data_IF_070375262516
#
_entry.id   IF_070375262516
#
_cell.length_a   1.000
_cell.length_b   1.000
_cell.length_c   1.000
_cell.angle_alpha   90.00
_cell.angle_beta   90.00
_cell.angle_gamma   90.00
#
_symmetry.space_group_name_H-M   'P 1'
#
loop_
_entity.id
_entity.type
_entity.pdbx_description
1 polymer ?
#
# COMPACT_ATOMS: atom_id res chain seq x y z
N UNK A 1 -27.58 -19.19 24.07
CA UNK A 1 -28.71 -19.13 23.46
C UNK A 1 -28.12 -20.24 22.33
N UNK A 2 -28.60 -21.70 22.42
CA UNK A 2 -28.72 -22.99 21.34
C UNK A 2 -29.88 -22.69 20.49
N UNK A 3 -30.15 -21.57 19.99
CA UNK A 3 -31.32 -21.66 18.89
C UNK A 3 -31.56 -20.74 17.84
N UNK A 4 -32.09 -20.55 16.66
CA UNK A 4 -31.65 -19.60 15.87
C UNK A 4 -32.31 -18.13 16.58
N UNK A 5 -32.09 -17.15 15.89
CA UNK A 5 -33.15 -15.81 15.95
C UNK A 5 -34.59 -15.65 15.45
N UNK A 6 -35.86 -15.62 16.03
CA UNK A 6 -36.99 -16.30 15.78
C UNK A 6 -37.69 -15.94 14.26
N UNK A 7 -37.13 -14.96 14.03
CA UNK A 7 -37.22 -14.07 12.42
C UNK A 7 -36.57 -15.16 11.96
N UNK A 8 -35.14 -15.68 11.89
CA UNK A 8 -34.57 -16.99 10.67
C UNK A 8 -35.22 -17.56 10.53
N UNK A 9 -36.26 -18.60 11.96
CA UNK A 9 -36.84 -19.89 12.36
C UNK A 9 -37.96 -19.38 11.41
N UNK A 10 -38.88 -18.40 11.49
CA UNK A 10 -40.07 -18.42 10.32
C UNK A 10 -40.22 -18.48 9.13
N UNK A 11 -38.79 -17.59 8.64
CA UNK A 11 -38.51 -17.57 7.07
C UNK A 11 -38.14 -19.15 7.21
N UNK A 12 -37.10 -20.05 7.32
CA UNK A 12 -36.93 -21.30 7.29
C UNK A 12 -38.40 -21.94 7.25
N UNK A 13 -39.19 -21.72 7.86
CA UNK A 13 -40.69 -22.44 8.14
C UNK A 13 -41.01 -21.91 7.00
N UNK A 14 -40.83 -21.19 6.40
CA UNK A 14 -41.50 -20.42 5.00
C UNK A 14 -40.96 -21.47 3.68
N UNK A 15 -39.52 -21.51 3.91
CA UNK A 15 -38.76 -21.96 2.96
C UNK A 15 -39.09 -23.32 2.72
N UNK A 16 -38.85 -24.27 4.01
CA UNK A 16 -39.66 -25.95 4.24
C UNK A 16 -40.97 -26.18 3.41
N UNK A 17 -42.16 -25.09 3.73
CA UNK A 17 -43.20 -25.27 3.18
C UNK A 17 -43.55 -25.36 1.83
N UNK A 18 -42.08 -24.44 1.42
CA UNK A 18 -42.28 -24.19 -0.28
C UNK A 18 -41.89 -25.25 -1.20
N UNK A 19 -40.76 -25.60 -0.41
CA UNK A 19 -40.37 -27.56 -0.66
C UNK A 19 -40.61 -28.30 -0.41
N UNK A 20 -42.23 -28.30 0.39
CA UNK A 20 -42.81 -29.69 0.64
C UNK A 20 -42.19 -30.46 1.67
N UNK A 21 -41.50 -29.58 2.39
CA UNK A 21 -40.54 -30.64 3.99
C UNK A 21 -40.53 -30.16 4.84
N UNK A 22 -40.49 -30.54 6.16
CA UNK A 22 -40.32 -30.35 7.81
C UNK A 22 -39.59 -29.54 7.68
N UNK A 23 -39.37 -28.38 8.67
CA UNK A 23 -38.49 -27.88 9.04
C UNK A 23 -37.29 -28.55 9.53
N UNK A 24 -37.47 -29.17 10.18
CA UNK A 24 -36.28 -30.25 10.77
C UNK A 24 -35.22 -31.14 9.48
N UNK A 25 -35.93 -31.12 8.09
CA UNK A 25 -35.17 -31.69 6.65
C UNK A 25 -34.70 -30.25 6.43
N UNK A 26 -35.63 -29.14 6.71
CA UNK A 26 -35.12 -28.21 5.52
C UNK A 26 -33.49 -27.45 6.35
N UNK A 27 -33.39 -27.75 7.84
CA UNK A 27 -32.28 -27.45 8.24
C UNK A 27 -31.73 -28.59 7.82
N UNK A 28 -31.43 -29.41 8.05
CA UNK A 28 -30.42 -30.80 7.61
C UNK A 28 -30.14 -30.25 5.95
N UNK A 29 -31.02 -30.37 5.02
CA UNK A 29 -30.46 -30.06 3.52
C UNK A 29 -30.02 -28.78 3.57
N UNK A 30 -30.06 -27.70 4.11
CA UNK A 30 -28.85 -26.39 4.24
C UNK A 30 -27.69 -26.36 5.24
N UNK A 31 -27.53 -27.32 6.08
CA UNK A 31 -26.26 -27.68 6.57
C UNK A 31 -25.24 -28.64 6.03
N UNK A 32 -26.51 -29.90 5.18
CA UNK A 32 -25.32 -30.53 4.03
C UNK A 32 -25.42 -29.94 2.78
N UNK A 33 -25.98 -28.76 2.51
CA UNK A 33 -25.39 -27.73 1.15
C UNK A 33 -24.32 -27.37 2.14
N UNK A 34 -24.66 -26.22 3.11
CA UNK A 34 -23.42 -25.38 3.78
C UNK A 34 -22.34 -26.46 3.81
N UNK A 35 -22.51 -27.43 4.12
CA UNK A 35 -21.07 -27.99 4.01
C UNK A 35 -20.63 -28.68 2.76
N UNK A 36 -21.48 -29.26 1.76
CA UNK A 36 -20.88 -29.58 0.22
C UNK A 36 -20.40 -27.94 -0.31
N UNK A 37 -21.01 -26.78 0.31
CA UNK A 37 -19.86 -25.53 -0.18
C UNK A 37 -18.66 -24.97 0.12
N UNK A 38 -18.90 -25.81 1.48
CA UNK A 38 -17.75 -25.45 2.63
C UNK A 38 -16.82 -26.86 2.47
N UNK A 39 -17.06 -27.67 1.45
CA UNK A 39 -16.25 -29.12 1.28
C UNK A 39 -15.57 -28.71 0.15
N UNK A 40 -16.29 -27.96 -0.91
CA UNK A 40 -15.66 -27.40 -2.15
C UNK A 40 -14.18 -26.31 -2.05
N UNK A 41 -13.09 -27.50 -1.50
CA UNK A 41 -12.06 -26.57 -1.71
C UNK A 41 -11.77 -25.62 -2.88
N UNK A 42 -11.87 -24.11 -2.43
CA UNK A 42 -11.31 -23.23 -3.20
C UNK A 42 -9.04 -23.37 -3.10
N UNK A 43 -8.88 -24.14 -3.91
CA UNK A 43 -7.63 -24.37 -3.82
C UNK A 43 -6.99 -23.07 -4.06
N UNK A 44 -6.29 -22.41 -3.33
CA UNK A 44 -5.69 -20.87 -3.18
C UNK A 44 -4.52 -21.26 -4.10
N UNK A 45 -4.56 -20.53 -5.84
CA UNK A 45 -3.67 -20.39 -6.13
C UNK A 45 -2.40 -20.65 -5.71
N UNK A 46 -2.08 -19.95 -4.30
CA UNK A 46 -0.61 -19.47 -3.59
C UNK A 46 -1.22 -19.89 -2.32
N UNK A 47 -0.48 -20.90 -1.87
CA UNK A 47 -0.11 -21.22 -0.45
C UNK A 47 0.31 -19.87 0.31
N UNK A 48 -0.40 -20.11 1.68
CA UNK A 48 -0.28 -19.08 2.58
C UNK A 48 1.40 -18.79 3.10
N UNK A 49 2.00 -19.92 2.56
CA UNK A 49 3.70 -19.69 2.86
C UNK A 49 4.37 -19.03 1.84
N UNK A 50 3.84 -19.30 0.24
CA UNK A 50 4.44 -18.14 -0.56
C UNK A 50 3.74 -16.69 -0.32
N UNK A 51 2.60 -16.89 -0.14
CA UNK A 51 1.97 -15.42 0.15
C UNK A 51 3.06 -14.41 1.05
N UNK A 52 3.49 -15.16 2.38
CA UNK A 52 4.59 -14.96 3.29
C UNK A 52 5.60 -14.35 3.02
N UNK A 53 6.15 -15.32 1.72
CA UNK A 53 7.75 -15.15 1.32
C UNK A 53 7.57 -14.05 0.42
N UNK A 54 6.65 -13.70 -0.40
CA UNK A 54 6.81 -12.47 -0.98
C UNK A 54 6.42 -11.01 -0.29
N UNK A 55 5.46 -10.87 0.27
CA UNK A 55 5.25 -10.09 1.47
C UNK A 55 6.30 -10.02 2.23
N UNK A 56 7.63 -10.76 2.47
CA UNK A 56 8.28 -10.55 3.79
C UNK A 56 9.75 -9.68 2.59
N UNK A 57 9.68 -10.74 0.99
CA UNK A 57 10.84 -9.50 -0.16
C UNK A 57 10.06 -8.22 -0.39
N UNK A 58 8.80 -8.40 -0.66
CA UNK A 58 8.26 -6.69 -0.95
C UNK A 58 9.09 -5.72 0.45
N UNK A 59 8.56 -6.07 2.02
CA UNK A 59 9.14 -5.74 2.82
C UNK A 59 10.25 -5.09 3.00
N UNK A 60 11.48 -6.32 2.10
CA UNK A 60 12.70 -5.79 2.07
C UNK A 60 12.70 -4.82 1.29
N UNK A 61 12.45 -5.02 -0.18
CA UNK A 61 12.50 -4.24 -0.74
C UNK A 61 12.22 -3.03 -0.58
N UNK A 62 11.40 -2.52 0.06
CA UNK A 62 10.46 -1.15 0.79
C UNK A 62 11.63 -0.31 1.66
N UNK A 63 11.94 -1.07 2.55
CA UNK A 63 13.18 -0.92 3.68
C UNK A 63 14.06 -0.85 2.95
N UNK A 64 15.14 -1.02 1.44
CA UNK A 64 15.47 -1.03 1.08
C UNK A 64 15.65 0.31 0.68
N UNK A 65 14.59 0.99 -0.06
CA UNK A 65 14.45 1.95 -1.23
C UNK A 65 14.76 2.62 -0.09
N UNK A 66 13.98 3.17 1.30
CA UNK A 66 13.77 4.28 1.95
C UNK A 66 15.19 4.51 2.70
N UNK A 67 15.81 3.29 2.82
CA UNK A 67 17.08 3.63 2.98
C UNK A 67 17.80 4.54 2.75
N UNK A 68 17.62 4.19 1.26
CA UNK A 68 18.46 4.64 -0.09
C UNK A 68 17.91 6.24 -0.15
N UNK A 69 16.75 6.48 0.15
CA UNK A 69 16.07 7.79 0.48
C UNK A 69 16.83 8.41 0.96
N UNK A 70 16.86 7.83 2.84
CA UNK A 70 17.26 8.67 3.78
C UNK A 70 19.05 8.61 3.59
N UNK A 71 19.86 8.29 3.02
CA UNK A 71 21.25 8.83 2.41
C UNK A 71 21.34 9.07 1.43
N UNK A 72 20.36 9.60 0.68
CA UNK A 72 20.57 10.53 -0.54
C UNK A 72 19.81 12.07 -0.10
N UNK A 73 18.96 11.81 1.27
CA UNK A 73 18.52 13.55 1.54
C UNK A 73 19.80 13.94 2.61
N UNK A 74 20.34 12.51 3.36
CA UNK A 74 21.85 13.17 3.66
C UNK A 74 22.60 13.74 3.13
N UNK A 75 22.76 13.39 1.87
CA UNK A 75 23.89 13.60 0.54
C UNK A 75 23.21 15.18 0.41
N UNK A 76 21.76 15.10 0.34
CA UNK A 76 21.78 16.45 -0.37
C UNK A 76 21.67 17.90 0.54
N UNK A 77 21.56 17.53 2.11
CA UNK A 77 22.20 18.39 2.70
C UNK A 77 23.20 19.11 3.07
N UNK A 78 23.96 17.41 2.83
CA UNK A 78 25.40 17.98 3.07
C UNK A 78 26.12 18.92 1.70
N UNK A 79 25.19 18.61 0.32
CA UNK A 79 25.42 19.50 -0.54
C UNK A 79 25.01 20.62 -1.09
N UNK A 80 24.20 21.33 -0.21
CA UNK A 80 23.69 22.31 0.14
C UNK A 80 24.66 23.25 0.89
N UNK A 81 25.08 22.60 1.95
CA UNK A 81 26.27 23.36 2.90
C UNK A 81 27.11 23.61 1.90
N UNK A 82 27.75 22.59 1.45
CA UNK A 82 28.77 22.75 0.84
C UNK A 82 28.78 24.12 -0.28
N UNK A 83 27.58 23.68 -1.24
CA UNK A 83 27.24 24.66 -2.00
C UNK A 83 27.48 25.86 -1.88
N UNK A 84 26.82 26.57 -0.72
CA UNK A 84 26.54 27.90 0.31
C UNK A 84 28.07 28.09 0.26
N UNK A 85 28.69 27.33 1.10
CA UNK A 85 30.14 27.78 1.38
C UNK A 85 30.86 28.28 0.41
N UNK A 86 30.75 27.21 -1.22
CA UNK A 86 31.71 27.68 -2.09
C UNK A 86 30.99 28.96 -2.73
N UNK A 87 30.27 28.93 -2.94
CA UNK A 87 29.69 30.13 -3.45
C UNK A 87 29.74 31.63 -2.61
N UNK A 88 29.68 31.57 -1.03
CA UNK A 88 30.30 32.48 -0.65
C UNK A 88 31.91 32.70 -0.64
N UNK A 89 32.92 31.68 -0.90
CA UNK A 89 34.12 31.84 -0.66
C UNK A 89 34.20 32.14 -1.58
N UNK A 90 33.27 31.93 -3.03
CA UNK A 90 34.06 32.81 -4.35
C UNK A 90 32.83 33.96 -4.41
N UNK A 91 32.53 34.54 -3.44
CA UNK A 91 31.58 35.60 -3.39
C UNK A 91 30.94 36.19 -2.14
N UNK A 92 32.11 37.16 -1.80
CA UNK A 92 32.46 37.53 -0.39
C UNK A 92 31.69 38.68 0.11
N UNK A 93 30.59 38.97 0.82
CA UNK A 93 29.84 39.54 0.92
C UNK A 93 28.21 39.02 0.22
N UNK A 94 27.99 38.22 -0.19
CA UNK A 94 26.53 37.98 -1.30
C UNK A 94 25.38 37.82 0.18
N UNK A 95 24.86 38.24 -0.50
CA UNK A 95 23.35 38.93 0.15
C UNK A 95 22.56 37.06 0.64
N UNK A 96 21.66 37.15 1.49
CA UNK A 96 20.98 36.31 1.48
C UNK A 96 20.08 35.70 0.40
N UNK A 97 19.92 36.45 -0.13
CA UNK A 97 18.91 36.63 -1.96
C UNK A 97 19.76 35.80 -3.01
N UNK A 98 20.80 36.08 -2.88
CA UNK A 98 21.99 35.33 -4.03
C UNK A 98 22.09 34.21 -3.46
N UNK A 99 22.21 34.27 -2.44
CA UNK A 99 22.39 32.87 -1.60
C UNK A 99 21.14 31.57 -2.18
N UNK A 100 20.00 32.31 -2.27
CA UNK A 100 18.81 31.42 -2.29
C UNK A 100 19.25 31.07 -3.65
N UNK A 101 19.31 32.14 -4.62
CA UNK A 101 19.28 31.64 -5.65
C UNK A 101 19.76 30.79 -6.23
N UNK A 102 21.13 30.78 -5.71
CA UNK A 102 21.97 29.87 -6.36
C UNK A 102 21.54 28.15 -5.47
N UNK A 103 20.67 28.30 -4.46
CA UNK A 103 20.72 26.95 -4.23
C UNK A 103 19.30 26.54 -5.32
N UNK A 104 18.08 27.07 -5.55
CA UNK A 104 17.43 26.94 -6.46
C UNK A 104 17.73 26.95 -7.30
N UNK A 105 18.87 27.58 -8.26
CA UNK A 105 19.58 26.92 -9.52
C UNK A 105 20.25 25.69 -9.33
N UNK A 106 20.13 24.72 -8.94
CA UNK A 106 21.08 23.51 -7.98
C UNK A 106 19.98 22.26 -7.80
N UNK A 107 18.68 22.92 -7.31
CA UNK A 107 18.00 22.10 -6.91
C UNK A 107 17.42 21.20 -8.03
N UNK A 108 17.28 21.41 -9.41
CA UNK A 108 16.80 20.28 -10.05
C UNK A 108 17.34 19.81 -10.69
N UNK A 109 19.12 19.83 -10.70
CA UNK A 109 19.59 18.53 -10.53
C UNK A 109 20.10 17.72 -10.08
N UNK A 110 19.82 17.93 -8.43
CA UNK A 110 19.51 17.07 -7.75
C UNK A 110 18.40 16.14 -6.96
N UNK A 111 17.18 16.93 -7.60
CA UNK A 111 15.68 16.36 -7.43
C UNK A 111 15.25 15.48 -8.55
N UNK A 112 16.10 15.56 -9.39
CA UNK A 112 16.20 13.88 -10.48
C UNK A 112 15.89 12.71 -9.78
N UNK A 113 17.06 12.30 -9.26
CA UNK A 113 17.57 11.10 -8.49
C UNK A 113 16.74 10.81 -7.45
N UNK A 114 16.36 11.93 -6.72
CA UNK A 114 14.78 11.85 -5.64
C UNK A 114 13.50 11.34 -5.90
N UNK A 115 13.15 12.40 -7.21
CA UNK A 115 12.06 11.56 -7.43
C UNK A 115 12.03 10.36 -8.43
N UNK A 116 12.70 9.94 -8.96
CA UNK A 116 13.27 8.54 -9.82
C UNK A 116 13.81 7.42 -8.89
N UNK A 117 13.79 7.82 -7.40
CA UNK A 117 13.71 6.60 -6.26
C UNK A 117 12.64 6.55 -5.86
N UNK A 118 11.73 7.28 -5.88
CA UNK A 118 10.48 7.75 -5.15
C UNK A 118 8.94 7.16 -6.06
N UNK A 119 9.64 7.04 -7.63
CA UNK A 119 8.94 6.68 -8.76
C UNK A 119 8.80 4.79 -8.28
N UNK A 120 7.49 4.42 -8.38
CA UNK A 120 6.79 2.88 -8.22
C UNK A 120 7.22 2.44 -6.80
N UNK A 121 6.91 3.37 -6.18
CA UNK A 121 7.39 3.23 -4.56
C UNK A 121 6.22 4.13 -3.50
N UNK A 122 6.43 5.02 -3.64
CA UNK A 122 5.49 6.07 -3.21
C UNK A 122 5.26 7.49 -4.39
N UNK A 123 5.47 7.63 -5.35
CA UNK A 123 4.71 8.42 -6.80
C UNK A 123 4.79 7.40 -7.69
N UNK A 124 3.96 7.91 -8.53
CA UNK A 124 3.43 7.61 -10.16
C UNK A 124 3.80 8.35 -10.80
N UNK A 125 4.51 8.15 -11.58
CA UNK A 125 4.96 9.47 -12.94
C UNK A 125 3.48 9.20 -13.83
N UNK A 126 2.68 10.26 -14.63
CA UNK A 126 1.93 10.11 -15.45
C UNK A 126 1.96 11.78 -15.74
N UNK A 127 2.10 11.49 -17.42
CA UNK A 127 2.59 12.83 -18.31
C UNK A 127 3.29 13.93 -17.82
N UNK A 128 4.29 13.66 -16.78
CA UNK A 128 5.04 14.63 -16.03
C UNK A 128 5.19 14.89 -14.69
N UNK A 129 3.59 14.37 -14.37
CA UNK A 129 3.08 15.02 -13.08
C UNK A 129 3.97 13.51 -12.23
N UNK A 130 3.37 14.03 -11.06
CA UNK A 130 3.42 12.85 -9.84
C UNK A 130 2.79 12.80 -8.89
N UNK A 131 2.03 11.71 -8.87
CA UNK A 131 1.08 11.04 -8.13
C UNK A 131 1.57 10.38 -7.17
N UNK A 132 0.50 10.27 -5.89
CA UNK A 132 0.82 8.88 -4.82
C UNK A 132 0.24 7.58 -5.27
N UNK A 133 1.96 6.85 -4.84
CA UNK A 133 0.79 5.11 -4.83
C UNK A 133 0.28 4.68 -4.13
N UNK A 134 -0.97 5.16 -3.94
CA UNK A 134 -1.66 5.16 -2.52
C UNK A 134 -3.38 5.78 -2.57
N UNK A 135 -3.70 6.27 -3.56
CA UNK A 135 -5.32 6.79 -3.51
C UNK A 135 -5.76 5.85 -2.53
N UNK A 136 -6.21 6.30 -1.05
CA UNK A 136 -7.24 6.01 -0.08
C UNK A 136 -7.91 4.57 0.04
N UNK A 137 -7.57 3.64 0.95
CA UNK A 137 -8.45 3.18 2.18
C UNK A 137 -7.57 2.80 3.34
#
# INVERSE_FOLDING_TARGET
>A
MTYPATDQYEDWKADAADMDMSVSEWIQAMVEAGRKKFDASVEPDETVRELREQRNDLKAELEHARDRIDKLENQLHRGERETIRRFVEQNPGATRAEIGQRLADTVPERLNPHLDALEGVDLEKKGGEYYPTGGGT
#
